data_IF_318645056209
#
_entry.id   IF_318645056209
#
_cell.length_a   1.000
_cell.length_b   1.000
_cell.length_c   1.000
_cell.angle_alpha   90.00
_cell.angle_beta   90.00
_cell.angle_gamma   90.00
#
_symmetry.space_group_name_H-M   'P 1'
#
loop_
_entity.id
_entity.type
_entity.pdbx_description
1 polymer ?
#
# COMPACT_ATOMS: atom_id res chain seq x y z
N UNK A 1 -10.38 14.95 6.21
CA UNK A 1 -10.32 13.74 6.81
C UNK A 1 -10.06 12.58 6.53
N UNK A 2 -9.66 11.31 6.30
CA UNK A 2 -9.88 9.77 5.84
C UNK A 2 -10.45 9.63 7.05
N UNK A 3 -11.74 9.03 6.80
CA UNK A 3 -12.79 8.52 8.01
C UNK A 3 -13.09 7.23 7.71
N UNK A 4 -12.80 6.78 6.77
CA UNK A 4 -12.62 5.47 6.03
C UNK A 4 -11.14 4.58 5.25
N UNK A 5 -10.81 3.35 5.73
CA UNK A 5 -10.18 2.62 5.01
C UNK A 5 -10.29 3.17 3.36
N UNK A 6 -11.18 3.17 3.08
CA UNK A 6 -11.42 3.38 1.50
C UNK A 6 -10.86 5.01 0.91
N UNK A 7 -12.06 5.66 2.04
CA UNK A 7 -11.07 7.06 1.77
C UNK A 7 -9.28 7.41 1.74
N UNK A 8 -9.09 6.60 2.88
CA UNK A 8 -7.55 6.46 3.16
C UNK A 8 -6.93 5.98 2.45
N UNK A 9 -6.97 4.72 1.08
CA UNK A 9 -6.43 4.36 -0.02
C UNK A 9 -6.79 5.31 -0.86
N UNK A 10 -7.97 5.54 -1.54
CA UNK A 10 -7.90 6.77 -2.48
C UNK A 10 -7.27 8.12 -2.09
N UNK A 11 -7.64 8.47 -1.23
CA UNK A 11 -6.42 9.61 -1.29
C UNK A 11 -4.47 9.12 -0.95
N UNK A 12 -4.32 8.52 -0.67
CA UNK A 12 -3.07 7.60 -1.33
C UNK A 12 -2.42 7.52 -2.46
N UNK A 13 -3.58 6.96 -2.87
CA UNK A 13 -3.62 6.81 -4.69
C UNK A 13 -3.44 7.82 -5.41
N UNK A 14 -4.22 8.68 -5.08
CA UNK A 14 -4.07 10.20 -5.84
C UNK A 14 -2.66 11.00 -5.25
N UNK A 15 -2.76 11.29 -4.07
CA UNK A 15 -1.14 11.44 -3.50
C UNK A 15 0.06 11.25 -3.73
N UNK A 16 -0.41 9.50 -4.32
CA UNK A 16 1.17 8.92 -4.01
C UNK A 16 2.08 9.14 -2.91
N UNK A 17 1.08 8.95 -1.93
CA UNK A 17 2.27 9.48 -0.67
C UNK A 17 1.29 8.67 0.23
N UNK A 18 1.49 8.05 1.72
CA UNK A 18 0.73 7.53 2.99
C UNK A 18 1.58 8.90 4.16
N UNK A 19 0.63 9.45 4.49
CA UNK A 19 1.03 10.53 6.02
C UNK A 19 1.93 11.59 5.39
N UNK A 20 2.35 11.72 4.13
CA UNK A 20 3.30 12.32 3.05
C UNK A 20 4.34 11.78 2.84
N UNK A 21 4.63 10.20 3.43
CA UNK A 21 5.92 9.85 3.27
C UNK A 21 5.15 9.32 1.21
N UNK A 22 6.63 9.23 1.37
CA UNK A 22 6.41 9.13 -0.22
C UNK A 22 7.77 8.02 -1.03
N UNK A 23 7.91 7.48 -2.52
CA UNK A 23 9.54 7.67 -3.40
C UNK A 23 10.14 8.54 -2.28
N UNK A 24 11.39 8.33 -2.48
CA UNK A 24 12.68 9.47 -2.65
C UNK A 24 12.58 9.61 -0.51
N UNK A 25 11.66 9.81 -0.06
CA UNK A 25 11.78 9.67 1.43
C UNK A 25 12.71 8.81 2.14
N UNK A 26 13.58 9.73 3.19
CA UNK A 26 14.54 8.92 4.00
C UNK A 26 13.96 7.92 5.40
N UNK A 27 14.37 6.67 4.98
CA UNK A 27 13.92 5.74 6.08
C UNK A 27 13.66 6.29 7.78
N UNK A 28 14.77 7.10 8.41
CA UNK A 28 14.31 8.03 9.23
C UNK A 28 12.97 8.67 9.31
N UNK A 29 12.58 9.27 8.52
CA UNK A 29 10.98 9.68 7.92
C UNK A 29 9.47 9.00 8.49
N UNK A 30 9.84 7.84 7.80
CA UNK A 30 9.21 5.95 8.18
C UNK A 30 8.94 5.81 9.30
N UNK A 31 10.64 6.02 10.41
CA UNK A 31 10.33 6.07 11.42
C UNK A 31 9.90 6.73 12.68
N UNK A 32 9.32 7.98 12.46
CA UNK A 32 8.94 9.15 12.83
C UNK A 32 7.49 9.05 12.72
N UNK A 33 7.11 8.37 11.99
CA UNK A 33 5.44 8.44 11.88
C UNK A 33 4.80 7.02 11.76
N UNK A 34 5.91 5.84 11.63
CA UNK A 34 5.34 4.74 11.88
C UNK A 34 5.66 4.03 12.95
N UNK A 35 6.78 4.52 13.66
CA UNK A 35 7.61 4.02 14.52
C UNK A 35 8.84 3.21 14.69
N UNK A 36 10.14 3.71 14.89
CA UNK A 36 11.48 2.87 14.44
C UNK A 36 11.03 1.41 14.73
N UNK A 37 10.59 1.00 16.09
CA UNK A 37 10.66 -0.44 16.41
C UNK A 37 9.33 -1.46 15.94
N UNK A 38 8.73 -0.82 14.72
CA UNK A 38 7.11 -1.58 14.47
C UNK A 38 7.06 -2.31 12.97
N UNK A 39 8.47 -2.58 12.85
CA UNK A 39 8.92 -3.41 11.72
C UNK A 39 9.71 -4.54 11.36
N UNK A 40 9.32 -5.58 10.36
CA UNK A 40 10.67 -6.32 10.50
C UNK A 40 11.27 -5.73 9.36
N UNK A 41 12.79 -5.93 9.43
CA UNK A 41 13.47 -5.99 8.91
C UNK A 41 14.37 -6.60 8.02
N UNK A 42 13.79 -6.99 6.40
CA UNK A 42 14.93 -7.70 5.62
C UNK A 42 16.10 -7.02 4.69
N UNK A 43 17.24 -7.18 5.08
CA UNK A 43 18.62 -6.68 4.62
C UNK A 43 18.85 -7.57 3.35
N UNK A 44 19.40 -6.86 2.15
CA UNK A 44 19.69 -8.02 0.87
C UNK A 44 21.48 -7.97 2.07
N UNK A 45 22.27 -8.93 1.21
CA UNK A 45 23.60 -9.43 1.50
C UNK A 45 24.69 -8.55 1.32
N UNK A 46 24.19 -7.76 0.44
CA UNK A 46 25.51 -6.92 0.07
C UNK A 46 25.06 -5.39 0.83
N UNK A 47 23.81 -5.36 1.74
CA UNK A 47 23.58 -4.31 2.40
C UNK A 47 23.62 -2.92 1.66
N UNK A 48 22.67 -3.03 0.62
CA UNK A 48 22.91 -1.98 -1.10
C UNK A 48 21.13 -1.80 -0.47
N UNK A 49 20.28 -2.78 -0.52
CA UNK A 49 18.66 -2.72 0.00
C UNK A 49 18.11 -3.37 1.35
N UNK A 50 17.30 -2.95 1.46
CA UNK A 50 16.16 -3.30 2.82
C UNK A 50 15.00 -3.27 2.45
N UNK A 51 14.38 -4.20 3.00
CA UNK A 51 12.89 -4.38 3.09
C UNK A 51 12.13 -3.80 4.62
N UNK A 52 11.63 -2.92 4.43
CA UNK A 52 11.00 -3.10 6.26
C UNK A 52 9.41 -3.15 6.05
N UNK A 53 8.92 -4.30 6.74
CA UNK A 53 7.46 -4.45 6.37
C UNK A 53 6.90 -3.83 8.11
N UNK A 54 5.68 -3.20 7.91
CA UNK A 54 5.20 -2.75 8.93
C UNK A 54 3.79 -3.70 9.20
N UNK A 55 3.52 -4.75 8.70
CA UNK A 55 2.01 -4.98 8.33
C UNK A 55 1.17 -4.91 7.36
N UNK A 56 0.22 -3.92 7.60
CA UNK A 56 -0.34 -3.45 5.83
C UNK A 56 0.38 -2.65 4.92
N UNK A 57 1.73 -1.90 5.30
CA UNK A 57 2.90 -1.44 4.62
C UNK A 57 4.01 -1.99 4.59
N UNK A 58 4.27 -1.49 3.82
CA UNK A 58 5.69 -2.27 3.56
C UNK A 58 6.28 -1.65 2.34
N UNK A 59 7.85 -1.22 2.40
CA UNK A 59 8.81 -0.24 1.98
C UNK A 59 9.77 -1.00 1.71
N UNK A 60 10.19 -0.50 0.13
CA UNK A 60 11.56 -0.84 0.16
C UNK A 60 12.62 0.18 0.37
N UNK A 61 13.77 0.32 0.24
CA UNK A 61 15.03 1.41 1.11
C UNK A 61 16.46 1.11 -0.42
N UNK A 62 16.80 1.57 -0.89
CA UNK A 62 17.91 1.51 -1.15
C UNK A 62 19.07 2.38 -0.63
N UNK A 63 20.46 2.41 -0.73
CA UNK A 63 21.13 2.76 0.66
C UNK A 63 22.00 4.03 -0.76
N UNK A 64 22.05 5.35 -0.25
CA UNK A 64 22.52 6.36 -1.07
C UNK A 64 24.04 6.80 -0.03
N UNK A 65 24.33 6.57 0.92
CA UNK A 65 25.29 6.59 1.93
C UNK A 65 25.42 6.10 3.33
N UNK A 66 26.27 6.43 3.86
CA UNK A 66 26.53 5.70 5.46
C UNK A 66 25.88 6.00 6.21
N UNK A 67 24.73 5.08 6.65
CA UNK A 67 23.24 5.23 7.48
C UNK A 67 22.23 5.92 6.79
N UNK A 68 22.33 6.02 5.27
CA UNK A 68 21.32 6.89 4.28
C UNK A 68 20.72 6.06 3.59
N UNK A 69 19.26 5.68 3.46
CA UNK A 69 18.45 5.18 3.05
C UNK A 69 17.50 6.04 2.27
N UNK A 70 16.67 5.66 1.04
CA UNK A 70 15.65 6.22 0.40
C UNK A 70 14.77 5.40 0.34
N UNK A 71 13.44 5.81 0.08
CA UNK A 71 12.46 4.97 -0.14
C UNK A 71 12.60 4.43 -2.11
N UNK A 72 12.71 3.61 -2.52
CA UNK A 72 12.22 3.33 -3.84
C UNK A 72 10.98 2.70 -4.42
N UNK A 73 10.67 1.67 -3.03
CA UNK A 73 9.20 1.01 -3.34
C UNK A 73 8.13 1.00 -1.70
N UNK A 74 6.93 1.39 -2.22
CA UNK A 74 5.75 1.72 -1.51
C UNK A 74 4.60 0.89 -2.03
N UNK A 75 4.39 0.07 -0.94
CA UNK A 75 3.26 -0.66 -1.49
C UNK A 75 2.38 -1.03 0.24
N UNK A 76 0.86 -1.02 -0.17
CA UNK A 76 -0.38 -0.93 1.00
C UNK A 76 -0.60 -2.90 0.21
N UNK A 77 -0.60 -3.40 1.19
CA UNK A 77 -1.14 -5.12 1.11
C UNK A 77 -2.18 -5.26 1.44
N UNK A 78 -3.34 -4.19 0.89
CA UNK A 78 -4.73 -4.51 1.46
C UNK A 78 -4.91 -6.01 1.68
N UNK A 79 -4.86 -7.20 0.88
CA UNK A 79 -4.95 -8.70 1.26
C UNK A 79 -4.83 -8.96 2.54
N UNK A 80 -3.72 -8.65 2.94
CA UNK A 80 -3.55 -8.32 4.73
C UNK A 80 -4.55 -8.58 5.53
N UNK A 81 -5.41 -8.42 5.23
CA UNK A 81 -6.44 -6.92 6.11
C UNK A 81 -7.05 -8.69 6.81
N UNK A 82 -6.89 -9.43 5.53
CA UNK A 82 -7.70 -11.00 6.22
C UNK A 82 -7.44 -11.57 7.12
N UNK A 83 -6.14 -11.65 7.46
CA UNK A 83 -5.68 -11.87 8.88
C UNK A 83 -5.36 -10.71 9.73
N UNK A 84 -5.25 -11.63 11.29
CA UNK A 84 -4.73 -10.68 12.20
C UNK A 84 -3.15 -10.09 12.09
N UNK A 85 -3.37 -8.85 11.28
CA UNK A 85 -2.12 -8.29 11.18
C UNK A 85 -1.93 -7.07 11.87
N UNK A 86 -0.73 -6.94 12.32
CA UNK A 86 -0.24 -5.35 12.74
C UNK A 86 -0.45 -4.63 12.08
N UNK A 87 -1.53 -3.32 12.40
CA UNK A 87 -2.11 -2.24 11.29
C UNK A 87 -0.81 -1.35 12.44
N UNK A 88 0.01 -0.09 11.36
CA UNK A 88 0.54 0.65 11.76
C UNK A 88 -0.49 1.46 12.73
N UNK A 89 0.18 1.92 13.61
CA UNK A 89 -0.72 2.34 14.91
C UNK A 89 -1.13 3.76 14.93
N UNK A 90 -1.10 4.69 13.72
CA UNK A 90 -1.28 5.59 13.13
C UNK A 90 -2.55 5.78 12.13
N UNK A 91 -2.36 4.65 11.58
CA UNK A 91 -3.46 3.69 11.03
C UNK A 91 -4.57 3.35 11.64
N UNK A 92 -4.61 2.54 12.92
CA UNK A 92 -5.31 2.40 13.45
C UNK A 92 -6.06 2.85 14.13
N UNK A 93 -5.12 4.01 14.70
CA UNK A 93 -5.80 5.45 15.31
C UNK A 93 -6.93 6.53 15.24
N UNK A 94 -7.05 6.00 13.52
CA UNK A 94 -7.76 7.19 12.82
C UNK A 94 -8.82 6.57 12.14
N UNK A 95 -8.70 5.54 11.86
CA UNK A 95 -9.80 4.81 11.04
C UNK A 95 -10.19 3.17 11.79
N UNK A 96 -11.18 3.52 12.35
CA UNK A 96 -12.10 1.97 12.84
C UNK A 96 -12.64 1.33 12.13
N UNK A 97 -13.18 0.14 13.02
CA UNK A 97 -13.65 -0.59 11.73
C UNK A 97 -13.32 -1.14 10.14
N UNK A 98 -11.89 -1.37 10.06
CA UNK A 98 -11.48 -1.60 9.01
C UNK A 98 -11.84 -3.27 8.53
N UNK A 99 -12.63 -3.14 7.60
CA UNK A 99 -13.07 -4.71 7.01
C UNK A 99 -11.86 -5.78 6.52
N UNK A 100 -11.97 -6.77 6.59
CA UNK A 100 -11.12 -8.00 6.37
C UNK A 100 -10.84 -7.55 4.48
N UNK A 101 -11.65 -7.26 3.71
CA UNK A 101 -11.57 -7.39 2.62
C UNK A 101 -12.11 -5.91 2.18
N UNK A 102 -11.42 -5.55 0.80
CA UNK A 102 -11.93 -3.94 0.09
C UNK A 102 -12.45 -4.13 -1.35
N UNK A 103 -13.70 -4.22 -1.51
CA UNK A 103 -14.34 -4.12 -2.93
C UNK A 103 -13.44 -2.99 -3.85
N UNK A 104 -13.25 -3.37 -4.74
CA UNK A 104 -12.80 -2.55 -5.97
C UNK A 104 -13.45 -1.38 -6.48
N UNK A 105 -14.51 -1.81 -6.51
CA UNK A 105 -15.97 -0.92 -6.69
C UNK A 105 -15.95 0.67 -5.87
N UNK A 106 -15.78 -0.04 -4.61
CA UNK A 106 -15.86 1.07 -3.44
C UNK A 106 -14.43 2.46 -3.52
N UNK A 107 -13.44 1.38 -3.85
CA UNK A 107 -12.59 2.03 -4.25
C UNK A 107 -12.09 2.74 -5.44
N UNK A 108 -12.91 2.55 -6.70
CA UNK A 108 -12.76 3.00 -7.67
C UNK A 108 -13.74 3.99 -7.66
N UNK A 109 -14.81 3.90 -6.89
CA UNK A 109 -15.95 4.89 -7.11
C UNK A 109 -15.62 6.10 -5.81
N UNK A 110 -14.76 5.93 -4.98
CA UNK A 110 -14.13 6.81 -4.18
C UNK A 110 -12.85 7.81 -5.02
N UNK A 111 -12.18 7.38 -5.54
CA UNK A 111 -11.25 7.60 -7.00
C UNK A 111 -11.63 8.58 -7.62
N UNK A 112 -13.20 8.21 -8.43
CA UNK A 112 -13.85 9.12 -8.94
C UNK A 112 -14.95 10.50 -8.63
N UNK A 113 -14.91 10.06 -7.62
CA UNK A 113 -15.30 11.12 -6.42
C UNK A 113 -14.41 12.12 -6.32
N UNK A 114 -13.40 11.87 -6.34
CA UNK A 114 -12.10 13.03 -6.85
C UNK A 114 -11.91 13.43 -7.50
N UNK A 115 -12.02 12.61 -8.65
CA UNK A 115 -12.19 13.47 -10.57
C UNK A 115 -10.89 12.65 -10.87
N UNK A 116 -10.59 11.26 -10.64
CA UNK A 116 -9.65 10.22 -11.19
C UNK A 116 -10.04 9.24 -11.64
N UNK A 117 -9.74 8.40 -12.62
CA UNK A 117 -10.09 7.28 -12.96
C UNK A 117 -9.15 6.44 -13.07
N UNK A 118 -9.63 5.08 -12.72
CA UNK A 118 -8.26 4.16 -12.84
C UNK A 118 -8.40 3.01 -14.23
N UNK A 119 -7.28 3.16 -15.04
CA UNK A 119 -7.29 2.77 -16.21
C UNK A 119 -7.04 1.13 -15.95
N UNK A 120 -7.10 0.66 -16.79
CA UNK A 120 -6.82 -0.74 -16.91
C UNK A 120 -5.70 -0.85 -17.43
N UNK A 121 -4.22 -1.19 -16.63
CA UNK A 121 -2.63 -1.31 -17.08
C UNK A 121 -1.98 -2.50 -17.03
N UNK A 122 -1.02 -2.64 -18.00
CA UNK A 122 -0.07 -4.07 -18.24
C UNK A 122 -1.08 -5.15 -18.62
N UNK A 123 0.03 -6.66 -18.67
CA UNK A 123 -0.28 -7.91 -18.40
C UNK A 123 -0.96 -8.16 -17.59
N UNK A 124 -2.14 -8.95 -17.89
CA UNK A 124 -3.68 -9.27 -16.87
C UNK A 124 -2.92 -10.32 -16.60
N UNK A 125 -2.11 -11.04 -15.36
CA UNK A 125 -1.69 -12.33 -15.45
C UNK A 125 -3.40 -13.19 -15.25
N UNK A 126 -3.36 -14.31 -14.80
CA UNK A 126 -4.69 -14.78 -15.00
C UNK A 126 -5.10 -14.84 -13.33
N UNK A 127 -4.48 -14.56 -12.26
CA UNK A 127 -4.64 -13.81 -11.00
C UNK A 127 -4.81 -12.57 -10.63
N UNK A 128 -4.73 -11.19 -11.54
CA UNK A 128 -4.79 -10.10 -11.15
C UNK A 128 -4.85 -9.38 -12.29
N UNK A 129 -6.16 -8.60 -11.76
CA UNK A 129 -6.68 -7.89 -12.98
C UNK A 129 -5.51 -6.47 -12.49
N UNK A 130 -4.56 -5.40 -13.43
CA UNK A 130 -3.98 -4.56 -13.05
C UNK A 130 -4.85 -3.12 -13.52
N UNK A 131 -4.88 -2.11 -12.36
CA UNK A 131 -5.03 -0.59 -12.48
C UNK A 131 -4.05 0.15 -12.59
N UNK A 132 -4.03 1.95 -12.97
CA UNK A 132 -3.12 2.76 -13.30
C UNK A 132 -4.40 4.00 -12.94
N UNK A 133 -3.56 4.60 -11.68
CA UNK A 133 -4.22 5.67 -11.33
C UNK A 133 -3.59 7.04 -12.32
N UNK A 134 -4.00 8.22 -12.52
CA UNK A 134 -3.36 9.53 -13.22
C UNK A 134 -1.95 9.66 -12.73
N UNK A 135 -2.20 9.44 -11.34
CA UNK A 135 -1.01 9.67 -10.16
C UNK A 135 0.44 8.79 -10.92
N UNK A 136 -0.22 7.93 -11.56
CA UNK A 136 1.03 6.55 -11.64
C UNK A 136 1.08 5.34 -10.54
N UNK A 137 0.06 5.28 -9.45
CA UNK A 137 -0.02 4.43 -8.25
C UNK A 137 -0.99 3.06 -8.87
N UNK A 138 -0.41 2.21 -9.26
CA UNK A 138 -0.80 1.01 -9.77
C UNK A 138 -1.51 0.58 -8.09
N UNK A 139 -3.16 -1.12 -8.79
CA UNK A 139 -3.68 -1.45 -8.25
C UNK A 139 -3.85 -2.31 -9.11
N UNK A 140 -3.46 -3.65 -7.85
CA UNK A 140 -3.45 -5.26 -8.01
C UNK A 140 -5.09 -5.88 -7.61
N UNK A 141 -6.08 -6.19 -8.37
CA UNK A 141 -7.48 -6.49 -8.03
C UNK A 141 -7.52 -8.25 -8.60
N UNK A 142 -8.09 -8.88 -7.49
CA UNK A 142 -8.23 -10.54 -8.05
C UNK A 142 -9.07 -10.63 -9.06
N UNK A 143 -8.57 -11.25 -10.04
CA UNK A 143 -8.94 -11.39 -11.37
C UNK A 143 -10.18 -12.42 -11.25
N UNK A 144 -10.13 -13.40 -10.71
CA UNK A 144 -11.16 -14.59 -10.30
C UNK A 144 -10.73 -15.48 -8.94
N UNK A 145 -11.13 -15.96 -8.43
CA UNK A 145 -11.55 -16.81 -6.99
C UNK A 145 -10.05 -17.77 -6.96
N UNK A 146 -9.16 -17.44 -6.15
CA UNK A 146 -8.10 -18.66 -5.95
C UNK A 146 -8.59 -19.51 -4.95
N UNK A 147 -9.19 -18.93 -3.51
CA UNK A 147 -9.65 -19.80 -2.42
C UNK A 147 -10.71 -19.35 -1.60
N UNK A 148 -11.44 -20.02 -0.77
CA UNK A 148 -12.54 -18.91 -0.12
C UNK A 148 -12.11 -17.66 0.88
N UNK A 149 -11.21 -17.45 0.50
CA UNK A 149 -10.38 -16.21 1.49
C UNK A 149 -9.98 -15.03 0.30
N UNK A 150 -9.88 -15.97 -1.55
CA UNK A 150 -9.27 -14.41 -1.93
C UNK A 150 -10.40 -14.31 -3.08
N UNK A 151 -11.36 -13.52 -2.59
CA UNK A 151 -12.74 -12.81 -3.41
C UNK A 151 -12.11 -11.87 -4.43
N UNK A 152 -12.61 -12.86 -5.51
CA UNK A 152 -12.75 -11.78 -6.77
C UNK A 152 -13.69 -10.26 -6.58
N UNK A 153 -13.02 -9.46 -7.77
CA UNK A 153 -13.17 -8.41 -7.59
C UNK A 153 -12.49 -7.04 -6.50
N UNK A 154 -12.30 -8.14 -5.29
CA UNK A 154 -11.20 -7.00 -4.09
C UNK A 154 -9.95 -6.88 -4.66
N UNK A 155 -9.22 -5.46 -3.88
CA UNK A 155 -8.11 -4.91 -4.30
C UNK A 155 -7.50 -6.18 -3.29
N UNK A 156 -6.11 -6.55 -4.09
CA UNK A 156 -5.07 -6.85 -3.60
C UNK A 156 -4.02 -6.49 -2.95
N UNK A 157 -3.34 -5.80 -3.51
CA UNK A 157 -2.31 -4.31 -3.38
C UNK A 157 -2.68 -2.94 -3.84
N UNK A 158 -1.42 -2.06 -3.30
CA UNK A 158 -1.72 -0.81 -4.07
C UNK A 158 0.15 -0.32 -4.09
N UNK A 159 0.46 -0.07 -5.09
CA UNK A 159 1.93 0.08 -5.42
C UNK A 159 2.14 1.53 -5.15
N UNK A 160 2.61 2.61 -4.88
CA UNK A 160 2.81 4.12 -5.06
C UNK A 160 3.93 4.21 -5.81
#
# INVERSE_FOLDING_TARGET
MADTIVDFLANTILSRSIFGLSLESPSSAFDKIFGADSYVEDMNKHKTTMRRDYGLIETGFTREGPGEWRCFSLIISVHRLRWDITLPQIISSKIHNIPSTIRFSDLEASVANRGEELALSGPQFHDFQNFTAGSGARIAVIAEDFDELLLEGCVWNIQL
#
